data_IF_612702844264
#
_entry.id   IF_612702844264
#
_cell.length_a   1.000
_cell.length_b   1.000
_cell.length_c   1.000
_cell.angle_alpha   90.00
_cell.angle_beta   90.00
_cell.angle_gamma   90.00
#
_symmetry.space_group_name_H-M   'P 1'
#
loop_
_entity.id
_entity.type
_entity.pdbx_description
1 polymer ?
#
# COMPACT_ATOMS: atom_id res chain seq x y z
N UNK A 1 21.99 0.03 -10.49
CA UNK A 1 22.44 1.38 -10.93
C UNK A 1 23.40 2.02 -10.13
N UNK A 2 24.57 2.54 -10.35
CA UNK A 2 24.94 3.24 -8.64
C UNK A 2 23.77 4.59 -8.91
N UNK A 3 24.33 5.08 -7.30
CA UNK A 3 23.17 6.42 -6.41
C UNK A 3 23.75 7.40 -7.46
N UNK A 4 24.57 7.56 -8.06
CA UNK A 4 25.47 8.66 -8.61
C UNK A 4 24.81 9.05 -9.49
N UNK A 5 24.51 7.64 -10.87
CA UNK A 5 23.52 7.92 -11.96
C UNK A 5 22.34 8.91 -11.65
N UNK A 6 21.59 7.76 -10.97
CA UNK A 6 20.35 8.91 -10.35
C UNK A 6 20.81 9.90 -9.93
N UNK A 7 21.29 10.19 -9.08
CA UNK A 7 21.52 11.98 -8.44
C UNK A 7 21.89 12.58 -9.85
N UNK A 8 22.52 12.40 -10.53
CA UNK A 8 23.33 13.32 -11.89
C UNK A 8 21.89 13.45 -12.62
N UNK A 9 21.22 12.66 -13.19
CA UNK A 9 20.22 12.74 -14.02
C UNK A 9 19.02 13.43 -13.59
N UNK A 10 18.41 12.86 -12.00
CA UNK A 10 17.22 13.69 -11.08
C UNK A 10 17.79 15.39 -11.11
N UNK A 11 19.12 15.23 -11.16
CA UNK A 11 19.90 16.88 -10.91
C UNK A 11 19.15 17.51 -12.06
N UNK A 12 20.08 16.81 -13.30
CA UNK A 12 19.88 17.80 -14.49
C UNK A 12 18.30 17.79 -15.07
N UNK A 13 16.85 16.73 -14.37
CA UNK A 13 15.87 17.41 -14.96
C UNK A 13 15.29 18.27 -14.08
N UNK A 14 15.51 18.20 -12.39
CA UNK A 14 14.96 19.23 -11.72
C UNK A 14 15.28 20.43 -11.47
N UNK A 15 16.79 20.77 -11.56
CA UNK A 15 17.04 21.58 -11.55
C UNK A 15 17.62 22.25 -9.69
N UNK A 16 17.36 23.72 -9.72
CA UNK A 16 17.48 24.26 -8.12
C UNK A 16 16.04 23.01 -7.25
N UNK A 17 15.58 22.44 -8.11
CA UNK A 17 14.36 21.90 -7.24
C UNK A 17 14.81 20.43 -6.90
N UNK A 18 15.81 20.39 -7.05
CA UNK A 18 16.45 18.72 -6.59
C UNK A 18 16.56 18.53 -5.21
N UNK A 19 17.25 19.83 -4.57
CA UNK A 19 17.36 19.72 -3.05
C UNK A 19 16.04 19.89 -2.45
N UNK A 20 15.40 20.81 -2.93
CA UNK A 20 14.03 20.70 -1.96
C UNK A 20 13.16 19.23 -2.46
N UNK A 21 13.63 18.82 -3.18
CA UNK A 21 12.88 17.28 -3.10
C UNK A 21 13.26 16.67 -2.64
N UNK A 22 14.66 16.41 -2.42
CA UNK A 22 15.02 15.49 -1.99
C UNK A 22 15.80 15.39 -0.79
N UNK A 23 15.96 17.19 -0.29
CA UNK A 23 16.26 17.04 1.36
C UNK A 23 15.04 17.27 2.28
N UNK A 24 14.17 16.80 2.36
CA UNK A 24 12.95 16.98 3.16
C UNK A 24 13.23 15.40 3.89
N UNK A 25 13.13 14.97 5.00
CA UNK A 25 13.35 14.47 6.02
C UNK A 25 12.83 12.81 5.47
N UNK A 26 13.25 11.88 5.46
CA UNK A 26 13.17 10.81 5.22
C UNK A 26 11.89 10.09 6.13
N UNK A 27 11.01 10.51 5.28
CA UNK A 27 9.64 9.75 5.70
C UNK A 27 9.98 8.49 5.56
N UNK A 28 8.99 7.71 6.39
CA UNK A 28 8.77 5.92 6.36
C UNK A 28 7.44 6.17 5.55
N UNK A 29 7.93 5.63 4.53
CA UNK A 29 6.81 4.97 4.11
C UNK A 29 5.81 4.17 4.78
N UNK A 30 4.60 4.63 4.77
CA UNK A 30 3.27 3.74 5.49
C UNK A 30 3.14 2.99 4.60
N UNK A 31 2.41 1.99 5.50
CA UNK A 31 2.41 0.17 4.70
C UNK A 31 0.80 0.27 5.36
N UNK A 32 0.33 -0.28 4.38
CA UNK A 32 -0.68 -0.50 3.74
C UNK A 32 -1.45 -2.10 3.84
N UNK A 33 -2.65 -2.45 4.30
CA UNK A 33 -2.97 -3.93 3.77
C UNK A 33 -4.35 -3.47 3.68
N UNK A 34 -5.32 -4.01 2.89
CA UNK A 34 -6.62 -4.47 2.37
C UNK A 34 -7.44 -5.86 2.69
N UNK A 35 -8.20 -6.06 3.13
CA UNK A 35 -8.59 -7.35 3.31
C UNK A 35 -9.33 -7.83 2.47
N UNK A 36 -9.36 -9.02 2.36
CA UNK A 36 -10.15 -9.83 1.25
C UNK A 36 -11.68 -10.00 1.92
N UNK A 37 -12.97 -9.42 1.08
CA UNK A 37 -14.10 -9.93 1.44
C UNK A 37 -14.29 -11.08 1.31
N UNK A 38 -13.66 -11.85 0.55
CA UNK A 38 -13.99 -13.23 0.32
C UNK A 38 -13.49 -14.56 1.32
N UNK A 39 -12.52 -13.77 2.39
CA UNK A 39 -11.67 -14.35 3.44
C UNK A 39 -12.33 -13.78 4.68
N UNK A 40 -12.36 -12.65 4.94
CA UNK A 40 -12.66 -11.78 6.38
C UNK A 40 -13.17 -10.80 6.29
N UNK A 41 -14.21 -10.44 7.13
CA UNK A 41 -14.44 -8.91 7.16
C UNK A 41 -13.81 -8.00 7.59
N UNK A 42 -13.72 -6.41 7.36
CA UNK A 42 -12.61 -5.73 7.69
C UNK A 42 -12.82 -5.97 9.52
N UNK A 43 -13.93 -5.95 10.01
CA UNK A 43 -13.97 -5.83 11.78
C UNK A 43 -13.85 -6.63 12.24
N UNK A 44 -13.67 -8.46 11.49
CA UNK A 44 -13.38 -9.69 11.77
C UNK A 44 -11.67 -9.52 11.89
N UNK A 45 -11.20 -9.15 11.04
CA UNK A 45 -9.48 -8.98 10.93
C UNK A 45 -8.72 -7.85 11.57
N UNK A 46 -9.81 -6.53 11.77
CA UNK A 46 -9.18 -5.93 13.34
C UNK A 46 -9.24 -6.55 14.43
N UNK A 47 -10.20 -7.30 14.57
CA UNK A 47 -10.24 -7.77 15.90
C UNK A 47 -9.19 -8.95 16.18
N UNK A 48 -8.91 -9.22 15.39
CA UNK A 48 -7.50 -10.52 15.40
C UNK A 48 -6.26 -10.44 15.41
N UNK A 49 -6.19 -9.26 14.32
CA UNK A 49 -4.65 -9.00 14.24
C UNK A 49 -3.84 -8.61 15.41
N UNK A 50 -3.16 -8.95 15.04
CA UNK A 50 -1.53 -9.03 16.41
C UNK A 50 -0.41 -7.90 15.66
N UNK A 51 -0.93 -7.00 15.14
CA UNK A 51 -0.14 -5.64 14.76
C UNK A 51 -0.69 -4.81 14.88
N UNK A 52 -0.45 -3.53 15.39
CA UNK A 52 -1.19 -1.82 15.52
C UNK A 52 -2.07 -2.03 14.06
N UNK A 53 -3.05 -1.12 13.88
CA UNK A 53 -4.01 -1.01 12.81
C UNK A 53 -4.80 0.18 13.25
N UNK A 54 -4.46 1.05 11.43
CA UNK A 54 -5.47 2.12 11.60
C UNK A 54 -5.61 1.93 10.46
N UNK A 55 -7.68 2.20 10.67
CA UNK A 55 -8.84 2.48 9.31
C UNK A 55 -8.55 3.23 8.28
N UNK A 56 -7.95 2.71 7.14
CA UNK A 56 -7.56 3.94 6.24
C UNK A 56 -8.91 4.67 5.55
N UNK A 57 -8.47 5.95 5.40
CA UNK A 57 -9.43 6.96 4.86
C UNK A 57 -10.17 6.93 3.72
N UNK A 58 -9.46 5.90 2.87
CA UNK A 58 -9.24 5.79 1.52
C UNK A 58 -10.33 4.26 1.04
N UNK A 59 -10.46 3.69 2.03
CA UNK A 59 -10.94 2.62 1.79
C UNK A 59 -11.49 1.31 3.01
N UNK A 60 -12.71 1.17 2.80
CA UNK A 60 -13.41 0.73 4.22
C UNK A 60 -13.06 -0.62 4.44
N UNK A 61 -12.24 -1.38 3.50
CA UNK A 61 -11.23 -3.00 3.60
C UNK A 61 -10.11 -2.53 4.03
N UNK A 62 -9.41 -1.33 4.26
CA UNK A 62 -7.68 -1.16 3.99
C UNK A 62 -8.01 -0.69 5.70
N UNK A 63 -6.60 -1.05 6.10
CA UNK A 63 -5.91 -0.12 7.02
C UNK A 63 -4.53 -0.14 6.66
N UNK A 64 -4.21 1.01 7.71
CA UNK A 64 -2.73 1.81 7.57
C UNK A 64 -2.09 1.00 8.72
N UNK A 65 -1.04 0.43 8.55
CA UNK A 65 -0.24 -1.06 9.56
C UNK A 65 1.12 -0.22 10.19
N UNK A 66 0.82 0.66 11.16
CA UNK A 66 1.51 1.22 12.21
C UNK A 66 2.73 0.52 12.82
N UNK A 67 4.02 0.84 12.35
CA UNK A 67 5.36 -0.16 12.76
C UNK A 67 6.22 0.50 13.67
N UNK A 68 5.69 -0.07 15.13
CA UNK A 68 6.63 0.37 16.15
C UNK A 68 8.34 0.18 15.69
N UNK A 69 9.36 1.07 15.66
CA UNK A 69 10.43 0.73 14.87
C UNK A 69 10.87 -0.85 15.62
N UNK A 70 10.75 -0.87 16.66
CA UNK A 70 11.61 -2.76 17.23
C UNK A 70 10.76 -3.49 16.52
N UNK A 71 9.20 -3.33 16.04
CA UNK A 71 8.70 -4.59 15.35
C UNK A 71 9.10 -4.54 13.70
N UNK A 72 9.95 -5.95 13.59
CA UNK A 72 10.09 -6.06 11.84
C UNK A 72 8.73 -6.94 11.44
N UNK A 73 7.71 -6.06 11.59
CA UNK A 73 6.32 -6.36 10.58
C UNK A 73 7.09 -6.58 9.13
N UNK A 74 6.79 -7.74 8.52
CA UNK A 74 6.49 -7.42 7.42
C UNK A 74 5.52 -8.69 6.69
N UNK A 75 4.47 -7.88 6.30
CA UNK A 75 2.76 -7.94 5.68
C UNK A 75 3.44 -9.22 4.93
N UNK A 76 4.06 -9.40 3.85
CA UNK A 76 4.60 -10.59 3.05
C UNK A 76 4.74 -11.66 3.51
N UNK A 77 5.38 -11.36 4.54
CA UNK A 77 5.86 -12.55 5.47
C UNK A 77 4.15 -13.32 6.18
N UNK A 78 3.50 -12.43 6.94
CA UNK A 78 2.43 -12.79 7.76
C UNK A 78 1.86 -13.87 7.07
N UNK A 79 0.97 -15.27 8.05
CA UNK A 79 0.47 -16.13 7.57
C UNK A 79 -0.86 -15.97 6.88
N UNK A 80 -1.31 -14.79 7.45
CA UNK A 80 -2.84 -14.05 6.62
C UNK A 80 -2.41 -13.25 5.32
N UNK A 81 -1.42 -12.96 5.04
CA UNK A 81 -1.10 -12.59 3.26
C UNK A 81 -1.06 -14.14 2.37
N UNK A 82 -0.10 -14.62 2.79
CA UNK A 82 -0.58 -16.13 2.19
C UNK A 82 -1.90 -16.83 2.37
N UNK A 83 -2.41 -16.71 2.90
CA UNK A 83 -4.16 -17.37 3.25
C UNK A 83 -4.46 -16.51 2.03
N UNK A 84 -4.23 -15.38 2.00
CA UNK A 84 -4.97 -14.58 1.17
C UNK A 84 -6.45 -13.64 1.95
N UNK A 85 -5.75 -13.36 3.19
CA UNK A 85 -6.65 -12.45 4.24
C UNK A 85 -6.97 -11.15 3.82
N UNK A 86 -5.18 -10.47 3.64
CA UNK A 86 -5.40 -9.67 3.38
C UNK A 86 -4.16 -9.11 1.84
N UNK A 87 -4.06 -8.07 1.33
CA UNK A 87 -3.10 -8.03 -0.22
C UNK A 87 -2.38 -6.41 1.22
N UNK A 88 -1.06 -6.84 0.71
CA UNK A 88 -0.22 -5.44 1.09
C UNK A 88 -0.07 -4.46 0.07
N UNK A 89 -0.96 -3.47 0.54
CA UNK A 89 -1.15 -2.45 -0.28
C UNK A 89 -0.39 -1.00 -0.06
N UNK A 90 -0.16 -0.44 -0.77
CA UNK A 90 0.02 1.15 -0.06
C UNK A 90 -1.20 2.06 0.15
N UNK A 91 -1.71 2.87 1.41
CA UNK A 91 -2.55 2.88 2.12
C UNK A 91 -3.66 3.84 0.47
N UNK A 92 -2.95 4.58 -0.29
CA UNK A 92 -3.83 5.95 -0.74
C UNK A 92 -4.11 4.89 -2.64
N UNK A 93 -3.23 3.74 -2.70
CA UNK A 93 -3.92 2.75 -3.86
C UNK A 93 -4.89 1.79 -3.59
N UNK A 94 -5.40 1.38 -2.00
CA UNK A 94 -6.30 1.34 -1.89
C UNK A 94 -7.67 1.96 -2.27
N UNK A 95 -7.81 3.61 -3.03
CA UNK A 95 -8.90 4.22 -3.15
C UNK A 95 -9.42 3.79 -4.37
N UNK A 96 -8.67 3.15 -5.50
CA UNK A 96 -8.80 2.98 -6.81
C UNK A 96 -9.82 2.22 -7.38
N UNK A 97 -10.05 1.20 -6.47
CA UNK A 97 -11.46 0.43 -6.96
C UNK A 97 -12.49 1.00 -5.83
N UNK A 98 -12.70 0.95 -4.90
CA UNK A 98 -14.04 2.03 -4.55
C UNK A 98 -14.59 3.17 -5.13
N UNK A 99 -13.15 3.87 -5.82
CA UNK A 99 -13.92 4.90 -6.36
C UNK A 99 -14.36 4.33 -7.96
N UNK A 100 -13.59 3.89 -8.83
CA UNK A 100 -14.63 2.82 -9.73
C UNK A 100 -15.34 2.72 -9.31
N UNK A 101 -16.00 1.96 -8.37
CA UNK A 101 -17.74 1.63 -8.09
C UNK A 101 -18.20 0.42 -8.64
N UNK A 102 -16.76 -0.31 -8.97
CA UNK A 102 -17.47 -2.13 -9.61
C UNK A 102 -18.14 -2.58 -8.96
N UNK A 103 -19.61 -2.82 -10.22
CA UNK A 103 -20.74 -4.30 -9.35
C UNK A 103 -20.06 -5.59 -10.21
N UNK A 104 -20.87 -6.36 -9.81
CA UNK A 104 -21.28 -7.88 -10.14
C UNK A 104 -21.63 -7.65 -11.66
N UNK A 105 -21.46 -8.25 -12.13
CA UNK A 105 -21.34 -8.30 -14.26
C UNK A 105 -20.58 -7.39 -14.93
N UNK A 106 -19.93 -6.23 -14.74
CA UNK A 106 -19.08 -5.48 -14.74
C UNK A 106 -17.97 -6.05 -15.28
N UNK A 107 -18.02 -5.53 -16.45
CA UNK A 107 -16.01 -5.71 -17.61
C UNK A 107 -15.23 -4.99 -16.89
N UNK A 108 -14.20 -4.90 -16.36
CA UNK A 108 -12.89 -3.98 -15.87
C UNK A 108 -11.98 -4.35 -16.97
N UNK A 109 -11.55 -3.33 -17.07
CA UNK A 109 -9.98 -3.39 -17.84
C UNK A 109 -8.66 -2.90 -16.91
N UNK A 110 -7.54 -3.56 -16.50
CA UNK A 110 -6.84 -2.84 -15.77
C UNK A 110 -5.54 -2.61 -16.38
N UNK A 111 -5.19 -1.62 -16.69
CA UNK A 111 -4.34 -1.38 -17.83
C UNK A 111 -2.28 -1.80 -16.78
N UNK A 112 -2.55 -1.42 -15.62
CA UNK A 112 -1.41 -1.59 -14.67
C UNK A 112 -1.71 -2.84 -13.75
N UNK A 113 -2.33 -3.93 -14.47
CA UNK A 113 -2.61 -4.95 -13.88
C UNK A 113 -1.53 -5.54 -12.48
N UNK A 114 -0.33 -5.69 -13.42
CA UNK A 114 0.97 -6.41 -11.94
C UNK A 114 1.73 -5.13 -11.75
N UNK A 115 1.76 -5.89 -10.34
CA UNK A 115 2.26 -7.04 -9.56
C UNK A 115 0.26 -7.35 -9.09
N UNK A 116 -0.48 -6.62 -8.86
CA UNK A 116 -2.25 -6.59 -8.65
C UNK A 116 -2.09 -6.00 -7.35
N UNK A 117 -1.71 -4.76 -7.24
CA UNK A 117 -1.75 -3.70 -6.17
C UNK A 117 -2.96 -3.08 -6.32
N UNK A 118 -4.21 -3.14 -7.48
CA UNK A 118 -5.26 -2.25 -7.52
C UNK A 118 -6.33 -3.39 -7.89
N UNK A 119 -5.78 -4.67 -8.23
CA UNK A 119 -6.68 -5.67 -8.89
C UNK A 119 -7.10 -6.51 -7.90
N UNK A 120 -6.65 -6.35 -6.50
CA UNK A 120 -6.62 -8.03 -5.61
C UNK A 120 -7.75 -7.79 -4.71
#
# INVERSE_FOLDING_TARGET
>A
MPMEYFEQRERALLGDRFDVLYAAPQETAERGVTVSALRSSPEQFAAKADFPLEASPFCKAAFVVHQPDDLKFRPGRHPYHHAGVFYSQEPSASSAAPLLGVQPGMRVLDLCAAPGGKSS
#
